data_IF_038710793404
#
_entry.id   IF_038710793404
#
_cell.length_a   1.000
_cell.length_b   1.000
_cell.length_c   1.000
_cell.angle_alpha   90.00
_cell.angle_beta   90.00
_cell.angle_gamma   90.00
#
_symmetry.space_group_name_H-M   'P 1'
#
loop_
_entity.id
_entity.type
_entity.pdbx_description
1 polymer ?
#
# COMPACT_ATOMS: atom_id res chain seq x y z
N UNK A 1 13.26 14.10 -18.84
CA UNK A 1 11.85 13.37 -18.42
C UNK A 1 11.20 12.38 -18.97
N UNK A 2 10.65 12.79 -20.02
CA UNK A 2 9.80 11.99 -21.46
C UNK A 2 10.68 10.74 -22.05
N UNK A 3 12.07 11.20 -22.22
CA UNK A 3 12.70 9.95 -22.64
C UNK A 3 13.66 8.74 -21.45
N UNK A 4 13.27 9.01 -20.30
CA UNK A 4 13.90 8.50 -18.69
C UNK A 4 12.93 7.02 -18.77
N UNK A 5 11.71 7.09 -19.15
CA UNK A 5 10.29 5.94 -19.10
C UNK A 5 10.99 5.24 -19.54
N UNK A 6 11.70 4.99 -20.79
CA UNK A 6 11.88 3.31 -20.96
C UNK A 6 12.77 2.69 -20.27
N UNK A 7 14.02 3.22 -20.13
CA UNK A 7 14.97 3.02 -18.77
C UNK A 7 14.13 3.01 -17.96
N UNK A 8 13.72 3.72 -17.28
CA UNK A 8 12.74 3.05 -15.76
C UNK A 8 11.64 2.05 -15.83
N UNK A 9 10.96 1.78 -16.72
CA UNK A 9 10.27 0.63 -17.41
C UNK A 9 10.78 -0.85 -17.11
N UNK A 10 11.62 -0.31 -17.94
CA UNK A 10 13.03 -1.81 -18.22
C UNK A 10 13.57 -2.10 -16.83
N UNK A 11 13.80 -1.06 -16.31
CA UNK A 11 14.93 -1.72 -14.61
C UNK A 11 13.08 -2.29 -13.56
N UNK A 12 12.19 -1.62 -13.99
CA UNK A 12 10.76 -1.93 -12.85
C UNK A 12 10.49 -3.44 -13.64
N UNK A 13 10.01 -3.73 -14.69
CA UNK A 13 9.43 -4.86 -15.36
C UNK A 13 10.96 -5.46 -15.91
N UNK A 14 11.76 -5.38 -15.69
CA UNK A 14 13.24 -6.44 -16.65
C UNK A 14 13.78 -6.64 -15.84
N UNK A 15 14.60 -7.99 -15.32
CA UNK A 15 15.71 -8.31 -14.04
C UNK A 15 17.11 -7.79 -14.99
N UNK A 16 17.34 -7.40 -15.85
CA UNK A 16 19.18 -7.46 -16.66
C UNK A 16 19.59 -5.93 -16.31
N UNK A 17 18.90 -5.04 -16.42
CA UNK A 17 19.27 -3.99 -15.65
C UNK A 17 20.03 -3.73 -14.10
N UNK A 18 21.11 -3.44 -14.44
CA UNK A 18 22.03 -3.11 -12.80
C UNK A 18 21.57 -1.88 -12.36
N UNK A 19 21.38 -2.26 -11.00
CA UNK A 19 21.09 -0.58 -10.02
C UNK A 19 22.41 0.33 -10.34
N UNK A 20 23.44 -0.24 -10.82
CA UNK A 20 24.91 0.68 -10.22
C UNK A 20 24.73 1.75 -11.74
N UNK A 21 24.05 1.26 -13.12
CA UNK A 21 23.57 2.23 -14.06
C UNK A 21 23.11 3.17 -13.68
N UNK A 22 21.91 3.40 -12.90
CA UNK A 22 20.56 3.91 -12.30
C UNK A 22 21.04 5.19 -11.07
N UNK A 23 22.21 4.95 -10.48
CA UNK A 23 22.74 5.45 -9.38
C UNK A 23 23.40 6.53 -9.96
N UNK A 24 23.94 6.80 -11.21
CA UNK A 24 24.33 7.88 -11.64
C UNK A 24 23.48 8.62 -12.12
N UNK A 25 22.22 7.99 -12.52
CA UNK A 25 21.27 8.61 -13.30
C UNK A 25 20.15 9.74 -12.43
N UNK A 26 19.81 9.03 -11.37
CA UNK A 26 18.58 8.71 -10.75
C UNK A 26 19.26 9.70 -9.28
N UNK A 27 18.63 10.53 -8.76
CA UNK A 27 18.61 10.98 -6.95
C UNK A 27 18.00 9.90 -6.73
N UNK A 28 18.73 9.32 -5.22
CA UNK A 28 18.64 8.62 -4.77
C UNK A 28 16.84 8.38 -3.84
N UNK A 29 16.34 9.17 -3.73
CA UNK A 29 14.68 8.94 -3.65
C UNK A 29 13.77 8.39 -4.76
N UNK A 30 14.41 8.77 -5.82
CA UNK A 30 13.98 8.34 -6.98
C UNK A 30 14.40 6.76 -7.06
N UNK A 31 15.66 6.01 -6.80
CA UNK A 31 16.21 5.07 -6.78
C UNK A 31 15.04 4.02 -5.89
N UNK A 32 15.00 4.33 -4.55
CA UNK A 32 14.42 3.80 -3.69
C UNK A 32 13.09 3.62 -3.96
N UNK A 33 12.83 4.78 -4.58
CA UNK A 33 10.69 3.89 -5.10
C UNK A 33 10.88 3.27 -6.19
N UNK A 34 11.74 3.20 -7.14
CA UNK A 34 12.11 2.46 -8.36
C UNK A 34 12.45 0.64 -7.67
N UNK A 35 13.08 1.00 -6.76
CA UNK A 35 13.26 -0.73 -6.26
C UNK A 35 12.17 -1.44 -5.65
N UNK A 36 11.12 -0.36 -4.59
CA UNK A 36 10.28 -0.64 -3.54
C UNK A 36 9.53 -1.35 -4.78
N UNK A 37 8.67 -0.27 -5.87
CA UNK A 37 8.61 -0.46 -7.34
C UNK A 37 8.07 -2.09 -7.80
N UNK A 38 9.67 -2.17 -8.07
CA UNK A 38 10.16 -3.40 -8.84
C UNK A 38 9.66 -4.68 -7.84
N UNK A 39 10.05 -4.83 -6.46
CA UNK A 39 10.19 -5.58 -5.62
C UNK A 39 8.67 -5.91 -5.26
N UNK A 40 7.71 -5.08 -5.38
CA UNK A 40 6.03 -4.65 -5.02
C UNK A 40 5.40 -5.77 -6.29
N UNK A 41 5.96 -5.41 -7.51
CA UNK A 41 5.65 -6.12 -8.83
C UNK A 41 6.36 -7.44 -8.59
N UNK A 42 7.86 -8.01 -8.57
CA UNK A 42 8.23 -9.09 -8.05
C UNK A 42 7.92 -10.12 -7.30
N UNK A 43 7.35 -9.48 -6.17
CA UNK A 43 6.19 -10.54 -4.78
C UNK A 43 5.19 -10.66 -5.24
N UNK A 44 4.29 -9.94 -6.27
CA UNK A 44 2.91 -10.16 -6.39
C UNK A 44 2.11 -9.76 -5.41
N UNK A 45 2.72 -8.22 -4.52
CA UNK A 45 2.08 -7.87 -3.45
C UNK A 45 0.51 -6.85 -4.61
N UNK A 46 1.48 -5.97 -5.85
CA UNK A 46 0.35 -6.10 -6.79
C UNK A 46 -0.64 -6.20 -7.47
N UNK A 47 -0.34 -7.65 -7.83
CA UNK A 47 -1.25 -8.21 -8.16
C UNK A 47 -2.38 -8.80 -7.33
N UNK A 48 -2.04 -9.42 -6.14
CA UNK A 48 -3.08 -9.84 -5.07
C UNK A 48 -3.63 -8.46 -4.68
N UNK A 49 -3.17 -7.30 -4.19
CA UNK A 49 -3.83 -6.26 -4.20
C UNK A 49 -5.16 -5.75 -5.07
N UNK A 50 -4.65 -5.66 -6.33
CA UNK A 50 -5.52 -5.28 -7.57
C UNK A 50 -6.25 -6.21 -7.87
N UNK A 51 -6.17 -7.40 -7.66
CA UNK A 51 -7.19 -8.70 -7.89
C UNK A 51 -8.55 -8.25 -6.39
N UNK A 52 -7.94 -8.06 -6.08
CA UNK A 52 -9.01 -8.11 -4.46
C UNK A 52 -9.72 -6.61 -4.38
N UNK A 53 -11.33 -6.74 -4.72
CA UNK A 53 -12.18 -5.55 -4.57
C UNK A 53 -12.45 -5.01 -3.52
N UNK A 54 -12.47 -3.73 -3.02
CA UNK A 54 -12.68 -2.83 -2.02
C UNK A 54 -14.26 -2.35 -1.74
N UNK A 55 -14.66 -2.83 -0.82
CA UNK A 55 -16.00 -2.75 -0.46
C UNK A 55 -16.55 -4.91 -0.29
N UNK A 56 -16.01 -5.82 -1.02
CA UNK A 56 -16.24 -6.96 -1.58
C UNK A 56 -14.96 -7.88 -0.60
N UNK A 57 -14.07 -7.99 -0.87
CA UNK A 57 -12.90 -8.96 -0.30
C UNK A 57 -12.61 -7.93 1.14
N UNK A 58 -12.57 -6.54 0.86
CA UNK A 58 -11.29 -5.76 2.11
C UNK A 58 -12.21 -4.08 1.92
N UNK A 59 -11.82 -3.85 3.26
CA UNK A 59 -11.89 -2.35 3.43
C UNK A 59 -11.34 -2.17 4.63
N UNK A 60 -11.56 -0.56 5.06
CA UNK A 60 -11.13 -0.41 6.37
C UNK A 60 -12.99 -0.14 7.48
N UNK A 61 -12.92 -0.87 8.80
CA UNK A 61 -14.02 -1.07 9.31
C UNK A 61 -14.30 0.41 10.00
N UNK A 62 -15.11 1.19 9.86
CA UNK A 62 -15.96 2.48 10.18
C UNK A 62 -16.02 2.25 11.80
N UNK A 63 -16.63 1.43 12.41
CA UNK A 63 -16.72 0.83 13.47
C UNK A 63 -15.62 1.51 14.52
N UNK A 64 -16.45 2.61 15.47
CA UNK A 64 -15.08 2.67 16.82
C UNK A 64 -15.18 1.67 17.66
N UNK A 65 -15.56 0.73 17.60
CA UNK A 65 -15.12 -0.44 18.16
C UNK A 65 -14.28 -1.30 17.90
N UNK A 66 -13.49 -0.76 16.62
CA UNK A 66 -12.80 -1.43 15.61
C UNK A 66 -11.47 -0.73 15.96
N UNK A 67 -10.52 -0.88 16.72
CA UNK A 67 -9.55 0.28 16.84
C UNK A 67 -8.18 -0.22 15.76
N UNK A 68 -8.70 -0.65 14.53
CA UNK A 68 -7.77 -1.36 14.00
C UNK A 68 -7.66 0.01 12.16
N UNK A 69 -6.97 1.26 12.10
CA UNK A 69 -6.86 1.17 10.90
C UNK A 69 -6.46 1.19 9.75
N UNK A 70 -6.33 -0.33 9.88
CA UNK A 70 -5.99 -1.14 8.42
C UNK A 70 -7.48 -1.84 8.25
N UNK A 71 -6.77 -1.62 6.29
CA UNK A 71 -7.59 -2.75 5.82
C UNK A 71 -7.85 -4.13 6.59
N UNK A 72 -9.02 -4.58 6.49
CA UNK A 72 -9.00 -5.90 7.01
C UNK A 72 -10.17 -7.06 5.42
N UNK A 73 -10.18 -8.16 5.81
CA UNK A 73 -10.69 -9.08 4.73
C UNK A 73 -11.96 -8.99 5.60
N UNK A 74 -12.86 -8.89 4.34
CA UNK A 74 -14.37 -8.91 4.70
C UNK A 74 -15.12 -10.55 4.02
N UNK A 75 -15.28 -11.63 4.68
CA UNK A 75 -16.00 -12.36 4.93
C UNK A 75 -17.35 -12.71 3.88
N UNK A 76 -18.30 -11.63 4.38
CA UNK A 76 -18.94 -11.11 3.37
C UNK A 76 -19.36 -9.92 3.01
N UNK A 77 -20.07 -9.26 2.37
CA UNK A 77 -20.01 -7.94 1.93
C UNK A 77 -20.50 -7.10 3.66
N UNK A 78 -19.36 -6.43 3.46
CA UNK A 78 -19.56 -6.04 4.91
C UNK A 78 -19.34 -5.99 6.27
N UNK A 79 -18.90 -7.25 6.28
CA UNK A 79 -18.51 -8.28 7.15
C UNK A 79 -17.38 -8.64 7.54
N UNK A 80 -16.90 -8.05 8.23
CA UNK A 80 -15.28 -8.32 8.76
C UNK A 80 -15.11 -9.82 9.42
N UNK A 81 -13.83 -10.11 9.38
CA UNK A 81 -13.81 -11.43 9.48
C UNK A 81 -12.96 -10.80 11.24
N UNK A 82 -13.68 -11.95 12.12
CA UNK A 82 -12.89 -11.76 13.65
C UNK A 82 -11.74 -12.36 13.27
N UNK A 83 -10.95 -12.58 12.53
CA UNK A 83 -9.49 -13.17 12.37
C UNK A 83 -9.52 -13.37 10.98
N UNK A 84 -8.66 -12.33 9.87
CA UNK A 84 -7.75 -12.34 9.02
C UNK A 84 -6.61 -12.07 8.74
N UNK A 85 -5.30 -13.47 8.70
CA UNK A 85 -3.96 -13.07 8.32
C UNK A 85 -3.92 -12.81 7.10
N UNK A 86 -3.80 -11.11 6.62
CA UNK A 86 -3.12 -11.92 5.20
C UNK A 86 -1.91 -12.12 5.52
N UNK A 87 -1.33 -12.65 3.91
CA UNK A 87 -0.10 -13.80 4.44
C UNK A 87 1.01 -12.83 4.34
N UNK A 88 1.12 -11.53 3.62
CA UNK A 88 2.04 -10.50 3.82
C UNK A 88 1.52 -8.91 3.83
N UNK A 89 2.26 -8.56 4.92
CA UNK A 89 2.13 -7.64 5.33
C UNK A 89 2.27 -6.30 4.51
N UNK A 90 2.99 -6.23 3.14
CA UNK A 90 3.03 -5.46 2.33
C UNK A 90 1.66 -5.59 1.52
N UNK A 91 0.74 -6.36 1.21
CA UNK A 91 -0.40 -6.80 0.81
C UNK A 91 -1.56 -5.92 2.10
N UNK A 92 -1.40 -6.10 2.81
CA UNK A 92 -2.03 -5.31 3.70
C UNK A 92 -1.80 -3.74 4.14
N UNK A 93 -0.68 -3.36 3.51
CA UNK A 93 -0.44 -1.84 3.45
C UNK A 93 -0.89 -1.24 2.27
N UNK A 94 -0.68 -2.12 1.31
CA UNK A 94 -1.03 -1.51 -0.26
C UNK A 94 -3.17 -1.58 -0.32
N UNK A 95 -3.55 -2.53 0.47
CA UNK A 95 -5.13 -2.81 0.40
C UNK A 95 -5.78 -1.62 1.53
N UNK A 96 -4.45 -1.46 2.75
CA UNK A 96 -5.29 -0.02 3.48
C UNK A 96 -5.04 1.41 3.23
N UNK A 97 -4.21 1.66 2.02
CA UNK A 97 -3.71 2.62 1.41
C UNK A 97 -4.92 2.88 0.02
N UNK A 98 -5.45 1.82 -0.31
CA UNK A 98 -6.34 1.98 -1.77
C UNK A 98 -7.69 2.13 -0.96
N UNK A 99 -8.01 1.48 0.44
CA UNK A 99 -9.13 1.34 1.10
C UNK A 99 -9.38 3.40 1.74
N UNK A 100 -8.30 3.80 2.13
CA UNK A 100 -8.56 5.50 2.46
C UNK A 100 -8.63 5.91 0.99
N UNK A 101 -7.78 5.92 0.01
CA UNK A 101 -8.33 6.35 -1.44
C UNK A 101 -9.79 6.01 -1.60
N UNK A 102 -10.16 5.04 -1.57
CA UNK A 102 -11.45 4.59 -2.36
C UNK A 102 -12.34 5.27 -1.18
N UNK A 103 -12.26 5.19 0.32
CA UNK A 103 -13.01 5.83 1.11
C UNK A 103 -13.20 6.95 0.91
N UNK A 104 -11.98 7.98 0.76
CA UNK A 104 -11.98 8.92 0.91
C UNK A 104 -11.37 9.53 2.52
N UNK A 105 -10.32 10.60 2.87
CA UNK A 105 -10.43 11.37 3.89
C UNK A 105 -11.84 12.33 4.41
N UNK A 106 -11.89 11.87 5.64
CA UNK A 106 -13.13 12.84 6.81
C UNK A 106 -12.35 14.29 6.64
N UNK A 107 -13.17 15.45 6.87
CA UNK A 107 -12.70 16.53 7.00
C UNK A 107 -11.58 16.90 7.88
N UNK A 108 -11.41 15.78 8.83
CA UNK A 108 -10.09 15.65 10.75
C UNK A 108 -8.84 15.52 9.67
N UNK A 109 -8.69 14.50 8.74
CA UNK A 109 -7.83 13.63 8.31
C UNK A 109 -7.47 14.03 7.00
N UNK A 110 -5.84 14.78 7.03
CA UNK A 110 -5.24 15.95 6.05
C UNK A 110 -5.07 15.31 4.80
N UNK A 111 -4.33 13.83 5.14
CA UNK A 111 -3.48 12.73 4.21
C UNK A 111 -4.02 11.51 4.78
N UNK A 112 -3.54 10.29 4.34
CA UNK A 112 -3.63 9.19 4.58
C UNK A 112 -2.35 9.13 5.49
N UNK A 113 -1.06 9.43 5.67
CA UNK A 113 -0.29 9.28 6.45
C UNK A 113 -0.56 9.47 7.81
N UNK A 114 -1.34 11.07 7.87
CA UNK A 114 -1.97 11.65 9.21
C UNK A 114 -2.66 10.92 10.30
N UNK A 115 -3.11 10.11 9.64
CA UNK A 115 -4.08 8.81 10.22
C UNK A 115 -3.37 7.76 10.53
N UNK A 116 -1.83 7.65 10.24
CA UNK A 116 -1.11 6.61 10.85
C UNK A 116 -0.71 7.50 12.24
N UNK A 117 -0.12 8.24 12.38
CA UNK A 117 0.25 9.26 12.67
C UNK A 117 -0.48 9.23 14.12
N UNK A 118 -2.03 9.67 14.31
CA UNK A 118 -2.69 9.77 15.13
C UNK A 118 -2.98 8.19 15.73
N UNK A 119 -3.10 7.03 14.86
CA UNK A 119 -3.09 5.45 15.55
C UNK A 119 -1.95 5.28 16.46
N UNK A 120 -0.47 5.83 15.70
CA UNK A 120 0.78 5.22 17.06
C UNK A 120 0.62 6.35 18.48
N UNK A 121 -0.34 7.69 17.69
CA UNK A 121 -0.04 7.99 19.34
C UNK A 121 -1.47 7.50 20.42
N UNK A 122 -1.83 6.66 19.90
CA UNK A 122 -3.46 6.54 20.55
C UNK A 122 -2.63 4.91 20.56
N UNK A 123 -2.07 4.27 20.45
CA UNK A 123 -1.73 3.02 20.69
C UNK A 123 -0.39 3.20 21.65
N UNK A 124 0.55 4.39 22.07
CA UNK A 124 1.49 4.46 22.71
C UNK A 124 1.18 4.98 24.07
N UNK A 125 -0.18 5.95 24.14
CA UNK A 125 -1.20 6.40 25.21
C UNK A 125 -1.71 4.84 25.97
N UNK A 126 -1.77 3.86 25.66
CA UNK A 126 -2.69 2.35 26.30
C UNK A 126 -1.70 1.85 26.91
#
# INVERSE_FOLDING_TARGET
>A
RYADKPIILSFILETHLSVEYLVHKFPRLDLQLFLIIRDLLSSEVLLVAFTNRYRVNYGVNPSSCFNRLMAVLFLAKDAVADRTGFSHPDVVLVLTQLSYYYSGLNEEETDPGSIYDQWILYEDEK
#
